data_IF_473239018626
#
_entry.id   IF_473239018626
#
_cell.length_a   1.000
_cell.length_b   1.000
_cell.length_c   1.000
_cell.angle_alpha   90.00
_cell.angle_beta   90.00
_cell.angle_gamma   90.00
#
_symmetry.space_group_name_H-M   'P 1'
#
loop_
_entity.id
_entity.type
_entity.pdbx_description
1 polymer ?
#
# COMPACT_ATOMS: atom_id res chain seq x y z
N UNK A 1 -58.21 54.36 15.19
CA UNK A 1 -56.49 54.44 15.29
C UNK A 1 -56.31 52.94 15.26
N UNK A 2 -55.63 53.22 14.47
CA UNK A 2 -54.96 51.76 13.37
C UNK A 2 -54.27 51.00 13.92
N UNK A 3 -54.55 49.76 14.25
CA UNK A 3 -53.49 48.93 14.85
C UNK A 3 -52.49 47.76 13.45
N UNK A 4 -51.14 48.48 13.78
CA UNK A 4 -50.16 47.58 12.87
C UNK A 4 -50.16 46.61 13.73
N UNK A 5 -50.09 45.40 12.29
CA UNK A 5 -49.60 44.19 12.39
C UNK A 5 -48.13 44.15 11.76
N UNK A 6 -47.32 43.94 12.70
CA UNK A 6 -46.25 43.56 12.38
C UNK A 6 -46.04 41.67 11.67
N UNK A 7 -45.42 41.82 10.03
CA UNK A 7 -45.01 40.58 9.49
C UNK A 7 -43.57 40.28 9.97
N UNK A 8 -43.25 39.59 10.71
CA UNK A 8 -42.18 38.39 10.76
C UNK A 8 -41.93 37.96 9.66
N UNK A 9 -40.96 37.93 8.43
CA UNK A 9 -40.73 37.10 7.61
C UNK A 9 -39.35 36.48 7.99
N UNK A 10 -39.79 35.13 8.60
CA UNK A 10 -38.76 34.30 8.99
C UNK A 10 -38.18 34.04 7.70
N UNK A 11 -37.14 34.01 7.35
CA UNK A 11 -35.92 33.29 6.77
C UNK A 11 -35.39 32.17 6.68
N UNK A 12 -36.31 31.08 6.44
CA UNK A 12 -35.80 29.57 6.20
C UNK A 12 -34.30 29.66 5.32
N UNK A 13 -33.03 29.89 5.65
CA UNK A 13 -32.02 29.56 5.07
C UNK A 13 -31.66 28.08 5.13
N UNK A 14 -32.22 27.42 3.85
CA UNK A 14 -31.91 25.91 3.67
C UNK A 14 -30.47 25.88 3.29
N UNK A 15 -29.56 25.34 4.14
CA UNK A 15 -28.02 25.02 4.16
C UNK A 15 -28.51 23.56 3.24
N UNK A 16 -28.15 23.67 2.07
CA UNK A 16 -27.28 22.96 0.99
C UNK A 16 -26.52 22.32 1.64
N UNK A 17 -26.36 21.20 2.52
CA UNK A 17 -25.35 20.15 3.07
C UNK A 17 -25.07 19.28 1.73
N UNK A 18 -23.75 20.15 0.73
CA UNK A 18 -23.29 19.00 -0.07
C UNK A 18 -22.53 17.90 0.16
N UNK A 19 -22.97 16.45 0.50
CA UNK A 19 -22.73 15.51 0.77
C UNK A 19 -21.50 15.40 -0.32
N UNK A 20 -20.19 15.57 -0.45
CA UNK A 20 -19.53 15.02 -1.09
C UNK A 20 -19.21 13.71 -1.08
N UNK A 21 -19.94 12.88 -2.11
CA UNK A 21 -19.52 11.58 -2.09
C UNK A 21 -17.71 11.34 -2.74
N UNK A 22 -17.18 10.69 -1.94
CA UNK A 22 -15.80 10.56 -2.33
C UNK A 22 -15.54 10.29 -3.70
N UNK A 23 -14.71 10.86 -4.78
CA UNK A 23 -14.45 10.50 -5.96
C UNK A 23 -13.78 8.69 -5.71
N UNK A 24 -14.71 8.28 -6.00
CA UNK A 24 -13.59 6.90 -6.21
C UNK A 24 -12.71 7.23 -7.89
N UNK A 25 -11.25 7.32 -7.59
CA UNK A 25 -10.03 7.69 -8.38
C UNK A 25 -10.93 6.10 -9.42
N UNK A 26 -10.95 5.92 -10.65
CA UNK A 26 -10.85 4.56 -11.45
C UNK A 26 -9.50 3.84 -10.85
N UNK A 27 -9.20 2.69 -10.87
CA UNK A 27 -8.37 2.09 -10.69
C UNK A 27 -7.29 1.89 -11.77
N UNK A 28 -5.92 2.62 -12.21
CA UNK A 28 -5.12 2.52 -12.76
C UNK A 28 -4.37 0.91 -13.00
N UNK A 29 -4.25 0.48 -13.78
CA UNK A 29 -3.19 -0.13 -14.25
C UNK A 29 -1.75 -0.30 -13.74
N UNK A 30 -1.48 -1.32 -13.73
CA UNK A 30 0.29 -1.18 -13.02
C UNK A 30 1.13 -1.27 -14.04
N UNK A 31 2.24 0.10 -14.52
CA UNK A 31 3.19 0.12 -15.46
C UNK A 31 4.22 0.12 -13.99
N UNK A 32 5.26 -0.39 -14.46
CA UNK A 32 7.13 0.02 -13.98
C UNK A 32 7.99 0.07 -14.90
N UNK A 33 8.97 0.40 -14.41
CA UNK A 33 10.45 -0.02 -14.80
C UNK A 33 10.76 -1.46 -14.85
N UNK A 34 10.83 -2.04 -15.13
CA UNK A 34 11.09 -3.41 -14.92
C UNK A 34 12.52 -3.93 -14.87
N UNK A 35 13.76 -3.68 -15.87
CA UNK A 35 14.86 -3.47 -16.42
C UNK A 35 15.09 -1.96 -16.51
N UNK A 36 16.58 -1.51 -16.30
CA UNK A 36 17.20 -0.84 -17.23
C UNK A 36 18.68 -0.63 -17.30
N UNK A 37 18.89 -0.08 -17.99
CA UNK A 37 20.83 -0.13 -18.64
C UNK A 37 20.99 1.12 -18.87
N UNK A 38 22.12 2.29 -18.41
CA UNK A 38 22.63 3.12 -18.76
C UNK A 38 21.67 4.59 -19.07
N UNK A 39 21.42 5.36 -19.32
CA UNK A 39 21.11 6.65 -19.58
C UNK A 39 19.35 7.15 -19.82
N UNK A 40 18.60 6.34 -19.02
CA UNK A 40 17.05 6.59 -19.21
C UNK A 40 16.50 7.53 -18.62
N UNK A 41 15.76 8.41 -18.97
CA UNK A 41 14.62 9.42 -17.77
C UNK A 41 13.23 9.20 -18.03
N UNK A 42 12.76 9.56 -17.28
CA UNK A 42 11.23 9.89 -16.64
C UNK A 42 10.73 11.34 -16.97
N UNK A 43 10.33 11.62 -17.64
CA UNK A 43 9.01 12.82 -17.15
C UNK A 43 7.17 12.66 -17.19
N UNK A 44 7.11 13.16 -16.04
CA UNK A 44 6.03 13.28 -15.06
C UNK A 44 5.03 14.33 -15.89
N UNK A 45 3.86 14.19 -15.55
CA UNK A 45 2.93 15.70 -15.98
C UNK A 45 3.67 16.81 -15.07
N UNK A 46 3.25 16.35 -13.58
CA UNK A 46 4.00 17.32 -12.52
C UNK A 46 5.32 18.01 -13.05
N UNK A 47 6.21 17.45 -13.15
CA UNK A 47 7.47 17.73 -13.59
C UNK A 47 7.99 18.88 -14.32
N UNK A 48 8.76 19.70 -14.04
CA UNK A 48 9.39 20.43 -14.97
C UNK A 48 9.96 19.86 -16.12
N UNK A 49 10.79 19.18 -15.63
CA UNK A 49 11.94 18.31 -16.41
C UNK A 49 11.77 17.05 -16.39
N UNK A 50 12.90 16.30 -16.97
CA UNK A 50 13.18 14.92 -17.19
C UNK A 50 14.20 14.27 -15.99
N UNK A 51 13.48 13.91 -15.11
CA UNK A 51 14.87 12.89 -14.15
C UNK A 51 14.89 11.60 -14.41
N UNK A 52 16.26 10.76 -14.00
CA UNK A 52 17.09 9.76 -14.29
C UNK A 52 15.34 8.85 -13.51
N UNK A 53 15.61 7.93 -14.14
CA UNK A 53 14.94 6.59 -14.19
C UNK A 53 15.74 5.23 -13.15
N UNK A 54 14.92 5.02 -12.29
CA UNK A 54 15.51 3.55 -11.58
C UNK A 54 14.66 2.64 -11.57
N UNK A 55 14.93 1.46 -11.87
CA UNK A 55 14.50 0.21 -11.58
C UNK A 55 12.81 -0.03 -10.04
N UNK A 56 11.83 -0.22 -11.07
CA UNK A 56 11.16 -0.13 -10.33
C UNK A 56 10.47 0.95 -9.99
N UNK A 57 10.71 2.27 -10.97
CA UNK A 57 9.75 3.32 -10.81
C UNK A 57 8.17 2.76 -11.44
N UNK A 58 7.14 3.30 -10.71
CA UNK A 58 5.72 2.82 -10.85
C UNK A 58 5.82 4.03 -11.91
N UNK A 59 4.69 4.08 -12.81
CA UNK A 59 4.86 4.78 -14.19
C UNK A 59 3.22 5.13 -14.82
N UNK A 60 2.31 6.08 -15.18
CA UNK A 60 0.98 6.77 -15.33
C UNK A 60 1.25 6.22 -16.67
N UNK A 61 0.34 6.23 -17.94
CA UNK A 61 0.34 5.87 -19.30
C UNK A 61 0.63 7.38 -19.76
N UNK A 62 0.49 8.67 -19.17
CA UNK A 62 1.05 10.19 -19.13
C UNK A 62 2.38 10.31 -19.11
N UNK A 63 2.98 9.19 -18.45
CA UNK A 63 4.49 9.60 -18.39
C UNK A 63 4.83 9.45 -19.89
N UNK A 64 6.61 9.72 -19.68
CA UNK A 64 7.33 9.80 -21.04
C UNK A 64 8.44 9.43 -20.43
N UNK A 65 8.97 7.77 -20.85
CA UNK A 65 10.39 7.61 -21.02
C UNK A 65 11.20 7.92 -22.50
N UNK A 66 12.20 8.34 -22.31
CA UNK A 66 13.37 8.46 -22.49
C UNK A 66 14.81 7.49 -22.55
N UNK A 67 14.72 6.56 -23.56
CA UNK A 67 16.43 5.65 -23.84
C UNK A 67 17.06 6.88 -24.95
N UNK A 68 18.39 7.46 -24.07
CA UNK A 68 19.00 8.41 -24.71
C UNK A 68 20.15 7.94 -25.38
N UNK A 69 20.32 6.88 -25.44
CA UNK A 69 21.66 6.54 -26.62
C UNK A 69 21.83 4.78 -26.60
N UNK A 70 22.35 4.61 -27.77
CA UNK A 70 22.39 2.75 -28.07
C UNK A 70 22.51 2.05 -26.97
N UNK A 71 23.47 2.42 -26.17
CA UNK A 71 24.06 1.31 -24.83
C UNK A 71 23.22 1.76 -23.61
N UNK A 72 21.98 2.39 -23.72
CA UNK A 72 21.18 2.31 -22.72
C UNK A 72 20.10 1.47 -23.25
N UNK A 73 19.19 0.77 -22.46
CA UNK A 73 17.97 0.41 -22.59
C UNK A 73 17.01 0.35 -21.54
N UNK A 74 15.82 0.46 -21.65
CA UNK A 74 14.62 0.50 -20.54
C UNK A 74 13.53 -0.88 -20.84
N UNK A 75 13.40 -1.61 -20.09
CA UNK A 75 12.06 -2.14 -20.40
C UNK A 75 11.08 -1.89 -19.18
N UNK A 76 9.68 -1.92 -19.33
CA UNK A 76 8.41 -1.89 -18.76
C UNK A 76 7.65 -2.67 -18.69
N UNK A 77 6.89 -3.06 -17.68
CA UNK A 77 6.26 -3.99 -17.39
C UNK A 77 5.11 -3.71 -17.09
N UNK A 78 4.26 -4.41 -17.99
CA UNK A 78 2.64 -3.37 -18.26
C UNK A 78 1.54 -4.47 -17.49
N UNK A 79 0.05 -4.10 -17.74
CA UNK A 79 -0.47 -4.26 -16.46
C UNK A 79 -1.27 -5.20 -16.86
N UNK A 80 -0.92 -6.13 -18.12
CA UNK A 80 -1.78 -7.47 -19.07
C UNK A 80 -0.56 -8.33 -19.09
N UNK A 81 0.67 -8.23 -18.30
CA UNK A 81 1.83 -9.47 -18.06
C UNK A 81 2.40 -9.12 -18.94
N UNK A 82 2.71 -8.24 -20.07
CA UNK A 82 3.51 -7.87 -21.16
C UNK A 82 4.63 -6.95 -20.94
N UNK A 83 5.57 -6.93 -21.58
CA UNK A 83 7.07 -6.47 -21.44
C UNK A 83 7.26 -5.30 -23.03
N UNK A 84 7.26 -3.80 -22.21
CA UNK A 84 7.49 -3.25 -23.64
C UNK A 84 8.95 -2.63 -23.47
N UNK A 85 9.63 -3.21 -24.32
CA UNK A 85 11.07 -2.84 -24.57
C UNK A 85 11.25 -1.10 -25.48
N UNK A 86 11.35 -0.11 -24.64
CA UNK A 86 11.55 1.21 -24.91
C UNK A 86 12.69 1.72 -26.20
N UNK A 87 12.17 2.18 -27.58
CA UNK A 87 12.97 2.45 -28.29
C UNK A 87 13.89 3.48 -28.32
N UNK A 88 14.96 2.97 -28.87
CA UNK A 88 15.97 4.51 -28.44
C UNK A 88 15.96 5.45 -28.83
N UNK A 89 15.99 6.69 -28.61
CA UNK A 89 16.27 7.94 -29.39
C UNK A 89 15.56 9.19 -29.38
N UNK A 90 14.20 8.68 -28.83
CA UNK A 90 13.33 9.72 -28.88
C UNK A 90 12.67 9.22 -27.39
N UNK A 91 11.69 10.77 -26.65
CA UNK A 91 10.55 10.48 -25.62
C UNK A 91 9.43 9.91 -26.11
N UNK A 92 8.88 8.73 -25.73
CA UNK A 92 7.61 8.16 -25.83
C UNK A 92 6.71 8.37 -24.59
N UNK A 93 5.37 8.14 -24.85
CA UNK A 93 4.46 8.41 -23.79
C UNK A 93 4.39 6.66 -23.46
N UNK A 94 4.37 6.21 -22.37
CA UNK A 94 3.75 4.76 -21.78
C UNK A 94 2.78 4.65 -22.58
N UNK A 95 1.47 4.73 -22.54
CA UNK A 95 0.47 4.84 -23.54
C UNK A 95 0.55 4.00 -24.96
N UNK A 96 1.90 4.42 -25.14
CA UNK A 96 2.33 4.17 -26.81
C UNK A 96 3.16 2.58 -26.47
N UNK A 97 3.71 2.60 -25.59
CA UNK A 97 3.72 0.67 -25.56
C UNK A 97 3.34 -0.52 -24.61
N UNK A 98 2.51 0.58 -23.70
CA UNK A 98 1.60 -0.49 -22.99
C UNK A 98 0.37 0.77 -23.75
N UNK A 99 -0.11 -0.40 -24.47
CA UNK A 99 -1.27 0.01 -24.95
C UNK A 99 -2.49 -0.37 -23.80
N UNK A 100 -3.22 0.34 -23.86
CA UNK A 100 -4.67 0.33 -22.48
C UNK A 100 -5.59 -0.22 -23.33
N UNK A 101 -5.88 -1.97 -23.07
CA UNK A 101 -6.64 -2.36 -23.84
C UNK A 101 -7.95 -2.03 -24.27
N UNK A 102 -8.72 -0.77 -23.63
CA UNK A 102 -9.65 -0.10 -23.86
C UNK A 102 -10.49 -0.86 -22.50
N UNK A 103 -10.57 -2.12 -22.02
CA UNK A 103 -11.10 -3.07 -21.38
C UNK A 103 -9.76 -3.29 -20.03
N UNK A 104 -10.31 -2.69 -18.96
CA UNK A 104 -9.95 -3.41 -18.05
C UNK A 104 -10.40 -5.36 -18.30
N UNK A 105 -9.68 -5.63 -18.93
CA UNK A 105 -10.17 -7.23 -19.11
C UNK A 105 -9.91 -8.04 -17.46
N UNK A 106 -11.07 -8.83 -17.39
CA UNK A 106 -11.17 -9.39 -15.91
C UNK A 106 -9.41 -9.72 -15.06
N UNK A 107 -8.00 -10.16 -16.24
CA UNK A 107 -7.10 -10.76 -16.38
C UNK A 107 -5.43 -9.39 -15.97
N UNK A 108 -6.11 -7.92 -15.83
CA UNK A 108 -4.75 -6.92 -15.69
C UNK A 108 -4.71 -6.77 -14.71
N UNK A 109 -3.32 -6.29 -14.00
CA UNK A 109 -2.95 -6.03 -12.59
C UNK A 109 -2.85 -4.75 -12.42
N UNK A 110 -3.71 -4.12 -11.14
CA UNK A 110 -3.96 -2.93 -10.92
C UNK A 110 -2.79 -2.50 -10.22
N UNK A 111 -2.65 -1.22 -10.21
CA UNK A 111 -1.93 -0.22 -9.39
C UNK A 111 -2.91 0.34 -8.38
N UNK A 112 -2.56 0.30 -6.82
CA UNK A 112 -3.39 1.19 -5.67
C UNK A 112 -2.59 1.87 -5.26
N UNK A 113 -2.38 2.90 -5.44
CA UNK A 113 -1.54 4.12 -4.86
C UNK A 113 -2.22 4.64 -3.40
N UNK A 114 -3.30 4.82 -3.91
CA UNK A 114 -3.95 5.50 -2.97
C UNK A 114 -5.09 4.93 -2.21
N UNK A 115 -4.75 3.58 -1.88
CA UNK A 115 -5.19 2.54 -0.46
C UNK A 115 -5.30 4.03 1.34
N UNK A 116 -6.29 4.15 1.28
CA UNK A 116 -6.28 5.30 3.03
C UNK A 116 -5.89 4.59 3.61
N UNK A 117 -5.20 4.73 4.73
CA UNK A 117 -4.65 4.71 5.79
C UNK A 117 -5.51 4.28 6.63
N UNK A 118 -5.16 2.57 6.26
CA UNK A 118 -6.49 1.45 7.03
C UNK A 118 -6.89 2.25 8.71
N UNK A 119 -7.99 2.83 8.73
CA UNK A 119 -7.91 3.17 10.40
C UNK A 119 -7.26 2.52 11.27
N UNK A 120 -6.27 2.71 11.81
CA UNK A 120 -5.70 1.96 12.75
C UNK A 120 -6.49 1.30 14.03
N UNK A 121 -7.20 0.30 13.61
CA UNK A 121 -8.16 -0.07 14.52
C UNK A 121 -7.21 -1.39 15.45
N UNK A 122 -6.77 -0.57 16.85
CA UNK A 122 -5.62 -0.59 17.99
C UNK A 122 -4.53 -0.05 17.74
N UNK A 123 -4.26 0.98 17.63
CA UNK A 123 -2.54 1.52 17.72
C UNK A 123 -1.80 0.64 18.31
N UNK A 124 -0.98 0.24 17.10
CA UNK A 124 0.09 -0.79 17.42
C UNK A 124 0.99 -0.52 18.72
N UNK A 125 -0.33 -0.73 19.80
CA UNK A 125 0.44 -0.50 21.51
C UNK A 125 0.82 -1.62 21.85
N UNK A 126 2.87 -1.35 22.13
CA UNK A 126 3.67 -2.46 22.31
C UNK A 126 3.20 -3.26 22.87
N UNK A 127 2.13 -2.94 24.20
CA UNK A 127 1.85 -3.22 25.56
C UNK A 127 0.27 -4.37 25.19
N UNK A 128 -0.09 -4.63 23.58
CA UNK A 128 -0.73 -5.35 23.06
C UNK A 128 -0.60 -6.66 22.05
N UNK A 129 -0.65 -7.84 22.40
CA UNK A 129 -0.48 -8.51 21.28
C UNK A 129 -1.14 -8.28 19.88
N UNK A 130 -0.78 -7.60 19.42
CA UNK A 130 -0.96 -7.08 17.95
C UNK A 130 -0.60 -8.13 16.59
N UNK A 131 -1.66 -8.62 15.81
CA UNK A 131 -1.63 -9.57 15.08
C UNK A 131 -0.67 -8.60 13.68
N UNK A 132 0.53 -9.36 13.61
CA UNK A 132 1.84 -8.76 12.75
C UNK A 132 0.94 -9.87 10.91
N UNK A 133 1.03 -11.17 11.28
CA UNK A 133 0.71 -11.95 9.82
C UNK A 133 -0.02 -13.01 10.43
N UNK A 134 -1.14 -13.59 9.22
CA UNK A 134 -1.63 -12.91 8.59
C UNK A 134 -3.01 -11.70 9.17
N UNK A 135 -2.54 -10.68 8.81
CA UNK A 135 -3.43 -9.23 9.19
C UNK A 135 -4.56 -8.81 7.86
N UNK A 136 -5.66 -8.86 7.91
CA UNK A 136 -6.19 -8.16 6.83
C UNK A 136 -6.23 -8.82 5.63
N UNK A 137 -6.31 -10.03 5.14
CA UNK A 137 -5.96 -10.35 4.23
C UNK A 137 -7.07 -11.79 3.58
N UNK A 138 -6.62 -11.96 2.61
CA UNK A 138 -7.33 -13.11 1.76
C UNK A 138 -5.89 -14.65 2.45
N UNK A 139 -6.41 -15.70 2.47
CA UNK A 139 -5.46 -16.65 2.59
C UNK A 139 -6.00 -17.74 1.10
N UNK A 140 -4.96 -18.07 0.85
CA UNK A 140 -4.63 -18.93 -0.69
C UNK A 140 -5.15 -20.69 0.14
N UNK A 141 -5.99 -21.68 -0.63
CA UNK A 141 -6.49 -23.07 0.43
C UNK A 141 -4.95 -23.36 0.25
N UNK A 142 -5.37 -24.38 1.36
CA UNK A 142 -4.23 -25.68 1.79
C UNK A 142 -2.60 -25.23 1.65
N UNK A 143 -2.58 -23.83 1.93
CA UNK A 143 -1.38 -23.33 2.66
C UNK A 143 -0.64 -23.45 3.78
N UNK A 144 0.80 -23.67 4.30
CA UNK A 144 0.96 -23.72 5.26
C UNK A 144 0.75 -22.41 5.95
N UNK A 145 0.15 -21.35 7.02
CA UNK A 145 0.11 -20.87 7.70
C UNK A 145 0.71 -20.81 8.88
N UNK A 146 1.62 -19.15 9.17
CA UNK A 146 1.90 -19.11 10.58
C UNK A 146 1.54 -17.76 10.97
N UNK A 147 0.66 -18.19 12.69
CA UNK A 147 0.17 -16.81 12.89
C UNK A 147 1.80 -15.93 13.94
N UNK A 148 1.82 -14.94 13.37
CA UNK A 148 2.97 -14.09 14.70
C UNK A 148 2.36 -12.88 15.05
N UNK A 149 2.50 -12.10 16.00
CA UNK A 149 2.35 -11.32 16.92
C UNK A 149 3.23 -10.14 17.53
N UNK A 150 3.10 -9.02 18.22
CA UNK A 150 3.66 -8.54 18.97
C UNK A 150 3.82 -9.31 20.05
N UNK A 151 5.03 -9.40 20.93
CA UNK A 151 5.43 -10.40 21.80
C UNK A 151 4.99 -8.77 22.98
N UNK A 152 4.07 -9.39 24.25
CA UNK A 152 3.65 -8.74 25.24
C UNK A 152 5.13 -8.97 26.71
N UNK A 153 5.41 -7.92 27.03
CA UNK A 153 6.38 -7.72 28.13
C UNK A 153 5.48 -8.43 28.92
N UNK A 154 6.66 -9.39 29.85
CA UNK A 154 5.89 -10.02 31.10
C UNK A 154 4.72 -11.23 30.74
N UNK A 155 4.63 -11.63 29.55
CA UNK A 155 3.87 -12.62 28.90
C UNK A 155 4.42 -13.59 29.05
N UNK A 156 3.93 -14.56 29.69
CA UNK A 156 4.80 -16.49 29.62
C UNK A 156 4.33 -17.48 28.75
N UNK A 157 3.03 -16.88 28.32
CA UNK A 157 2.26 -17.59 27.04
C UNK A 157 1.05 -16.63 26.87
N UNK A 158 0.63 -17.37 25.61
CA UNK A 158 -0.69 -16.50 24.98
C UNK A 158 -1.65 -17.88 24.46
N UNK A 159 -2.61 -17.35 24.30
CA UNK A 159 -3.77 -17.96 24.08
C UNK A 159 -4.77 -17.43 22.64
N UNK A 160 -4.41 -18.29 21.45
CA UNK A 160 -4.72 -17.95 20.04
C UNK A 160 -6.12 -18.37 20.07
N UNK A 161 -6.89 -17.67 19.40
CA UNK A 161 -8.23 -17.96 19.18
C UNK A 161 -8.44 -17.71 17.54
N UNK A 162 -8.59 -18.91 16.66
CA UNK A 162 -9.22 -18.19 15.32
C UNK A 162 -10.82 -18.33 15.25
N UNK A 163 -11.85 -17.77 15.75
CA UNK A 163 -12.91 -17.03 15.37
C UNK A 163 -13.86 -17.18 14.20
N UNK A 164 -15.17 -17.78 13.64
CA UNK A 164 -16.16 -17.35 13.14
C UNK A 164 -17.42 -16.73 13.39
N UNK A 165 -17.56 -15.68 13.37
CA UNK A 165 -18.57 -14.87 14.35
C UNK A 165 -17.89 -14.57 15.67
N UNK A 166 -19.09 -15.28 16.70
CA UNK A 166 -18.55 -15.41 18.01
C UNK A 166 -17.94 -17.43 18.70
N UNK A 167 -17.55 -18.11 17.19
CA UNK A 167 -17.37 -18.88 17.81
C UNK A 167 -16.12 -19.54 17.68
N UNK A 168 -15.63 -19.90 18.62
CA UNK A 168 -14.38 -20.88 18.39
C UNK A 168 -14.04 -21.87 17.64
N UNK A 169 -13.05 -21.49 16.30
CA UNK A 169 -13.11 -22.75 15.23
C UNK A 169 -11.53 -23.53 15.40
N UNK A 170 -10.51 -22.75 16.46
CA UNK A 170 -9.66 -23.15 16.70
C UNK A 170 -8.66 -22.44 17.90
N UNK A 171 -8.09 -23.04 18.80
CA UNK A 171 -7.65 -22.40 19.85
C UNK A 171 -6.41 -23.45 20.07
N UNK A 172 -5.21 -22.77 20.57
CA UNK A 172 -3.89 -23.08 20.92
C UNK A 172 -3.08 -22.31 21.99
N UNK A 173 -2.38 -23.13 22.95
CA UNK A 173 -1.85 -21.90 24.14
C UNK A 173 -0.11 -22.28 23.55
N UNK A 174 0.44 -20.98 23.23
CA UNK A 174 1.99 -21.21 23.00
C UNK A 174 2.75 -20.34 23.88
N UNK A 175 3.50 -20.75 24.06
CA UNK A 175 4.62 -19.94 24.98
C UNK A 175 5.34 -18.59 24.32
N UNK A 176 5.59 -19.03 23.00
CA UNK A 176 6.52 -17.90 21.82
C UNK A 176 5.30 -16.87 20.63
N UNK A 177 5.67 -16.01 21.04
CA UNK A 177 4.65 -14.91 19.72
C UNK A 177 4.19 -15.68 18.13
N UNK A 178 4.66 -16.69 17.90
CA UNK A 178 4.67 -17.50 17.15
C UNK A 178 3.68 -18.64 17.05
N UNK A 179 2.85 -18.93 15.64
CA UNK A 179 2.11 -20.69 16.03
C UNK A 179 1.85 -20.73 14.66
N UNK A 180 2.12 -22.10 14.16
CA UNK A 180 1.85 -22.57 13.30
C UNK A 180 0.31 -23.48 13.38
N UNK A 181 0.06 -22.69 12.09
CA UNK A 181 -1.58 -22.80 12.44
C UNK A 181 -1.69 -24.08 11.51
N UNK A 182 -1.48 -25.61 11.54
CA UNK A 182 -1.67 -26.80 11.08
C UNK A 182 -2.63 -26.97 9.51
N UNK A 183 -3.60 -26.56 9.59
CA UNK A 183 -4.54 -26.55 8.14
C UNK A 183 -5.53 -25.70 7.66
N UNK A 184 -4.86 -25.40 6.75
CA UNK A 184 -6.28 -24.36 6.16
C UNK A 184 -7.45 -24.62 5.24
N UNK A 185 -7.63 -26.47 5.01
CA UNK A 185 -8.66 -27.06 4.96
C UNK A 185 -9.72 -26.68 6.45
N UNK A 186 -9.94 -26.41 7.49
CA UNK A 186 -10.52 -26.35 8.27
C UNK A 186 -11.34 -24.86 7.45
N UNK A 187 -10.83 -23.66 7.55
CA UNK A 187 -11.33 -22.88 6.50
C UNK A 187 -12.52 -22.48 5.78
N UNK A 188 -13.57 -22.14 5.67
CA UNK A 188 -14.30 -21.87 4.82
C UNK A 188 -13.85 -21.05 3.92
N UNK A 189 -14.79 -20.65 2.43
CA UNK A 189 -14.57 -19.54 1.35
C UNK A 189 -15.24 -18.54 1.32
N UNK A 190 -16.67 -18.77 2.18
CA UNK A 190 -17.83 -18.22 2.39
C UNK A 190 -17.63 -16.95 4.07
N UNK A 191 -16.65 -17.29 4.24
CA UNK A 191 -16.43 -16.90 6.33
C UNK A 191 -15.61 -15.61 6.12
N UNK A 192 -15.44 -14.48 6.63
CA UNK A 192 -14.27 -14.34 7.35
C UNK A 192 -14.36 -14.81 9.14
N UNK A 193 -13.17 -14.79 9.34
CA UNK A 193 -12.29 -15.59 10.17
C UNK A 193 -11.50 -14.59 10.86
N UNK A 194 -11.56 -14.25 12.48
CA UNK A 194 -10.94 -13.10 12.80
C UNK A 194 -9.91 -14.07 13.94
N UNK A 195 -8.62 -13.68 14.30
CA UNK A 195 -7.71 -14.25 14.77
C UNK A 195 -7.94 -12.96 16.18
N UNK A 196 -7.50 -13.69 17.25
CA UNK A 196 -7.44 -13.11 18.97
C UNK A 196 -6.35 -13.60 19.30
N UNK A 197 -5.26 -13.14 20.41
CA UNK A 197 -4.38 -13.16 20.74
C UNK A 197 -4.37 -12.83 22.24
N UNK A 198 -4.32 -13.16 23.15
CA UNK A 198 -4.59 -12.78 24.34
C UNK A 198 -3.69 -13.14 25.21
N UNK A 199 -2.81 -12.54 25.78
CA UNK A 199 -1.01 -12.82 26.64
C UNK A 199 -1.74 -13.05 28.18
N UNK A 200 -0.74 -14.04 28.56
CA UNK A 200 -0.69 -14.29 29.97
C UNK A 200 -1.30 -13.13 31.29
N UNK A 201 -1.04 -12.02 31.16
CA UNK A 201 -0.81 -10.88 31.58
C UNK A 201 -2.55 -10.25 31.18
N UNK A 202 -3.08 -10.86 30.63
CA UNK A 202 -5.01 -10.48 30.42
C UNK A 202 -4.99 -9.38 29.37
N UNK A 203 -4.11 -9.13 28.50
CA UNK A 203 -4.39 -7.95 27.41
C UNK A 203 -4.94 -9.01 26.36
N UNK A 204 -5.54 -7.96 25.37
CA UNK A 204 -5.59 -9.29 24.29
C UNK A 204 -5.52 -8.05 23.19
N UNK A 205 -5.12 -8.70 21.65
CA UNK A 205 -5.88 -7.89 20.48
C UNK A 205 -6.77 -8.78 19.85
N UNK A 206 -8.18 -8.49 19.39
CA UNK A 206 -8.10 -7.03 19.68
C UNK A 206 -8.31 -7.12 20.77
N UNK A 207 -8.59 -5.78 21.54
CA UNK A 207 -8.94 -5.07 22.82
C UNK A 207 -9.87 -5.59 23.75
N UNK A 208 -11.29 -5.39 22.60
CA UNK A 208 -12.35 -6.31 23.08
C UNK A 208 -12.29 -7.11 22.23
N UNK A 209 -12.04 -8.93 22.84
CA UNK A 209 -12.55 -9.94 21.79
C UNK A 209 -13.79 -10.33 21.10
N UNK A 210 -14.96 -9.72 22.01
CA UNK A 210 -16.68 -10.01 21.36
C UNK A 210 -17.08 -8.14 20.65
N UNK A 211 -16.08 -7.32 20.46
CA UNK A 211 -16.85 -5.97 20.16
C UNK A 211 -16.50 -5.36 19.00
N UNK A 212 -14.56 -5.79 19.03
CA UNK A 212 -13.97 -4.83 18.18
C UNK A 212 -14.06 -5.63 16.69
N UNK A 213 -13.80 -5.35 15.28
CA UNK A 213 -13.54 -6.14 14.36
C UNK A 213 -11.89 -6.52 14.31
N UNK A 214 -11.25 -7.50 14.69
CA UNK A 214 -10.06 -8.32 14.82
C UNK A 214 -9.63 -8.27 13.54
N UNK A 215 -8.38 -8.34 12.98
CA UNK A 215 -7.74 -8.64 11.53
C UNK A 215 -8.32 -9.82 11.31
N UNK A 216 -8.71 -9.68 10.00
CA UNK A 216 -10.06 -10.63 9.21
C UNK A 216 -8.95 -11.20 8.29
N UNK A 217 -9.23 -12.43 8.39
CA UNK A 217 -8.79 -13.91 6.98
C UNK A 217 -9.98 -13.87 6.42
N UNK A 218 -9.88 -14.08 4.98
CA UNK A 218 -10.94 -14.85 4.03
C UNK A 218 -10.09 -16.01 3.41
N UNK A 219 -10.68 -17.27 2.77
CA UNK A 219 -9.86 -17.99 2.25
C UNK A 219 -10.45 -17.49 0.55
N UNK A 220 -9.56 -17.76 -0.48
CA UNK A 220 -9.62 -17.33 -2.09
C UNK A 220 -10.52 -18.17 -2.76
N UNK A 221 -11.35 -17.69 -3.64
CA UNK A 221 -12.13 -18.98 -4.90
C UNK A 221 -11.05 -19.46 -5.22
N UNK A 222 -11.46 -20.72 -5.64
CA UNK A 222 -11.22 -21.25 -6.80
C UNK A 222 -10.44 -20.77 -8.04
N UNK A 223 -11.57 -20.13 -8.72
CA UNK A 223 -11.67 -19.33 -9.84
C UNK A 223 -10.41 -18.44 -9.71
N UNK A 224 -10.09 -17.27 -8.45
CA UNK A 224 -9.28 -16.07 -8.46
C UNK A 224 -7.88 -17.20 -8.15
N UNK A 225 -7.93 -18.30 -7.13
CA UNK A 225 -6.84 -19.27 -6.98
C UNK A 225 -5.98 -20.00 -8.50
N UNK A 226 -7.20 -20.16 -9.73
CA UNK A 226 -6.29 -20.22 -10.74
C UNK A 226 -5.83 -19.09 -11.42
N UNK A 227 -6.67 -18.55 -11.73
CA UNK A 227 -5.99 -17.11 -12.11
C UNK A 227 -5.10 -16.43 -11.83
N UNK A 228 -4.82 -16.70 -10.90
CA UNK A 228 -3.23 -16.46 -10.35
C UNK A 228 -2.36 -17.01 -10.56
N UNK A 229 -2.80 -18.58 -10.08
CA UNK A 229 -1.54 -19.68 -11.28
C UNK A 229 -1.46 -19.24 -12.15
N UNK A 230 -1.91 -19.30 -13.04
CA UNK A 230 -1.51 -18.77 -14.73
C UNK A 230 -0.77 -17.17 -14.44
N UNK A 231 -1.55 -16.84 -13.78
CA UNK A 231 -0.59 -15.05 -14.02
C UNK A 231 1.01 -15.02 -13.33
N UNK A 232 1.12 -15.85 -12.40
CA UNK A 232 2.68 -16.18 -11.60
C UNK A 232 3.47 -17.11 -12.62
N UNK A 233 2.39 -17.92 -12.78
CA UNK A 233 3.67 -18.74 -14.08
C UNK A 233 3.88 -17.52 -15.22
N UNK A 234 2.69 -16.91 -15.40
CA UNK A 234 3.29 -16.21 -16.72
C UNK A 234 4.52 -15.33 -16.16
N UNK A 235 4.77 -14.90 -15.47
CA UNK A 235 5.47 -13.61 -14.45
C UNK A 235 6.58 -14.98 -14.62
N UNK A 236 7.16 -15.69 -13.83
CA UNK A 236 7.88 -16.62 -13.74
C UNK A 236 8.92 -16.77 -15.24
N UNK A 237 8.18 -16.89 -16.34
CA UNK A 237 8.65 -17.08 -17.19
C UNK A 237 9.38 -15.75 -18.14
N UNK A 238 9.00 -14.79 -17.82
CA UNK A 238 9.70 -13.50 -18.12
C UNK A 238 11.14 -13.44 -17.85
N UNK A 239 11.79 -13.20 -18.93
CA UNK A 239 13.12 -12.74 -18.97
C UNK A 239 13.56 -11.32 -18.07
N UNK A 240 13.31 -11.35 -16.70
CA UNK A 240 13.13 -10.25 -15.39
C UNK A 240 13.94 -10.74 -14.70
N UNK A 241 14.81 -9.57 -13.97
CA UNK A 241 15.39 -10.24 -12.68
C UNK A 241 14.69 -10.81 -11.66
N UNK A 242 15.36 -10.86 -10.26
CA UNK A 242 14.68 -11.17 -9.60
C UNK A 242 13.45 -10.17 -8.81
N UNK A 243 14.45 -8.86 -8.77
CA UNK A 243 13.74 -7.89 -8.01
C UNK A 243 11.94 -7.56 -8.70
N UNK A 244 12.38 -7.15 -10.32
CA UNK A 244 11.38 -7.14 -11.35
C UNK A 244 10.18 -8.28 -11.25
N UNK A 245 10.53 -9.26 -10.78
CA UNK A 245 9.46 -10.08 -10.89
C UNK A 245 9.05 -10.19 -9.19
N UNK A 246 9.47 -10.06 -8.27
CA UNK A 246 9.36 -9.74 -6.66
C UNK A 246 8.09 -9.18 -6.45
N UNK A 247 8.65 -7.61 -7.52
CA UNK A 247 7.57 -6.22 -7.49
C UNK A 247 6.46 -6.81 -8.20
N UNK A 248 6.26 -7.50 -9.66
CA UNK A 248 4.98 -7.90 -10.46
C UNK A 248 4.45 -9.03 -9.68
N UNK A 249 4.90 -9.98 -8.99
CA UNK A 249 4.07 -10.70 -7.94
C UNK A 249 3.49 -9.94 -7.06
N UNK A 250 3.95 -9.10 -6.55
CA UNK A 250 3.45 -8.80 -5.19
C UNK A 250 2.45 -8.08 -5.73
N UNK A 251 2.41 -7.19 -6.93
CA UNK A 251 1.64 -6.50 -7.28
C UNK A 251 0.21 -7.03 -7.57
N UNK A 252 0.66 -8.48 -8.31
CA UNK A 252 -0.20 -9.53 -8.85
C UNK A 252 -1.52 -9.99 -7.49
N UNK A 253 -0.34 -10.38 -6.04
CA UNK A 253 -0.77 -10.65 -5.12
C UNK A 253 -2.15 -9.46 -3.84
N UNK A 254 -1.43 -8.38 -4.67
CA UNK A 254 -2.05 -7.35 -3.85
C UNK A 254 -3.49 -6.85 -4.91
N UNK A 255 -3.31 -7.22 -6.27
CA UNK A 255 -4.43 -7.13 -7.41
C UNK A 255 -5.65 -7.53 -7.29
N UNK A 256 -5.23 -9.03 -6.59
CA UNK A 256 -6.04 -10.24 -6.52
C UNK A 256 -7.03 -9.90 -5.19
N UNK A 257 -8.23 -9.15 -5.45
CA UNK A 257 -9.36 -9.26 -4.30
C UNK A 257 -10.56 -9.48 -5.07
N UNK A 258 -11.67 -10.69 -4.19
CA UNK A 258 -12.60 -10.78 -4.11
C UNK A 258 -13.55 -9.67 -4.34
N UNK A 259 -13.33 -8.31 -3.08
CA UNK A 259 -14.25 -7.33 -3.05
C UNK A 259 -13.02 -6.22 -2.61
N UNK A 260 -13.10 -4.98 -3.72
CA UNK A 260 -12.23 -3.91 -3.20
C UNK A 260 -12.49 -3.46 -2.34
N UNK A 261 -13.60 -3.32 -1.86
CA UNK A 261 -14.03 -2.26 -0.40
C UNK A 261 -13.56 -3.28 1.27
N UNK A 262 -13.05 -4.29 1.10
CA UNK A 262 -12.58 -5.42 2.07
C UNK A 262 -11.17 -5.35 1.71
N UNK A 263 -10.15 -5.35 2.72
CA UNK A 263 -8.97 -5.42 2.22
C UNK A 263 -8.48 -6.82 2.89
N UNK A 264 -9.49 -7.30 3.64
CA UNK A 264 -8.95 -9.20 4.30
C UNK A 264 -9.55 -9.85 2.99
N UNK A 265 -10.14 -9.16 1.80
CA UNK A 265 -10.34 -9.88 0.75
C UNK A 265 -8.44 -10.23 -0.45
N UNK A 266 -8.00 -9.33 -0.30
CA UNK A 266 -6.63 -9.53 -0.95
C UNK A 266 -5.81 -10.30 -0.35
N UNK A 267 -4.49 -10.34 -1.37
CA UNK A 267 -3.44 -11.61 -0.96
C UNK A 267 -2.79 -10.30 0.00
N UNK A 268 -2.95 -9.44 0.46
CA UNK A 268 -1.60 -8.66 1.01
C UNK A 268 -0.56 -9.51 2.13
N UNK A 269 -0.84 -10.90 2.33
CA UNK A 269 0.73 -11.50 3.19
C UNK A 269 1.10 -11.97 2.00
N UNK A 270 0.84 -12.83 1.23
CA UNK A 270 1.67 -13.31 0.02
C UNK A 270 2.13 -12.17 -0.50
N UNK A 271 1.59 -11.22 -0.74
CA UNK A 271 2.64 -9.92 -1.37
C UNK A 271 3.70 -9.58 -0.53
N UNK A 272 3.45 -9.33 1.44
CA UNK A 272 4.41 -9.38 2.07
C UNK A 272 5.54 -10.17 1.93
N UNK A 273 5.22 -11.32 2.05
CA UNK A 273 6.15 -12.54 2.27
C UNK A 273 7.25 -12.41 0.66
N UNK A 274 6.80 -12.46 -0.34
CA UNK A 274 7.39 -12.51 -1.46
C UNK A 274 8.49 -11.33 -1.34
N UNK A 275 8.12 -10.19 -0.95
CA UNK A 275 9.00 -9.18 -1.19
C UNK A 275 9.82 -9.21 0.02
N UNK A 276 9.47 -10.34 1.73
CA UNK A 276 10.19 -10.16 2.65
C UNK A 276 11.16 -10.89 1.86
N UNK A 277 10.85 -12.23 1.18
CA UNK A 277 11.61 -13.23 0.79
C UNK A 277 12.87 -12.37 -0.03
N UNK A 278 12.69 -11.52 -0.80
CA UNK A 278 13.27 -10.97 -1.56
C UNK A 278 14.70 -9.72 -1.02
N UNK A 279 13.86 -8.86 -0.28
CA UNK A 279 14.41 -8.67 1.05
C UNK A 279 15.76 -9.15 2.14
N UNK A 280 15.37 -10.30 1.75
CA UNK A 280 16.77 -11.59 2.91
C UNK A 280 17.85 -11.85 1.77
N UNK A 281 17.36 -11.95 0.70
CA UNK A 281 18.02 -12.04 -0.73
C UNK A 281 19.17 -10.97 -0.85
N UNK A 282 18.93 -10.19 0.08
CA UNK A 282 20.01 -8.81 -0.06
C UNK A 282 19.61 -7.82 -1.44
N UNK A 283 18.35 -7.83 -1.49
CA UNK A 283 18.39 -6.46 -2.56
C UNK A 283 18.64 -5.19 -2.32
N UNK A 284 19.23 -3.72 -3.00
CA UNK A 284 18.93 -2.99 -2.40
C UNK A 284 18.61 -2.04 -3.17
N UNK A 285 17.11 -2.65 -3.76
CA UNK A 285 16.39 -1.86 -4.42
C UNK A 285 15.43 -1.72 -3.82
N UNK A 286 15.83 0.66 -3.81
CA UNK A 286 14.57 0.73 -2.73
C UNK A 286 13.10 0.80 -2.92
N UNK A 287 12.36 0.84 -4.14
CA UNK A 287 11.52 0.00 -4.57
C UNK A 287 10.75 -1.21 -3.93
N UNK A 288 11.48 -2.15 -3.76
CA UNK A 288 11.04 -3.40 -2.85
C UNK A 288 10.70 -3.29 -1.30
N UNK A 289 11.53 -2.43 -1.19
CA UNK A 289 11.40 -1.38 0.47
C UNK A 289 10.33 -0.83 0.68
N UNK A 290 10.01 0.14 -0.35
CA UNK A 290 8.88 1.04 -0.06
C UNK A 290 7.55 0.14 -0.47
N UNK A 291 7.17 -0.94 -1.14
CA UNK A 291 6.15 -1.83 -1.59
C UNK A 291 5.69 -2.32 -0.30
N UNK A 292 7.00 -3.00 0.65
CA UNK A 292 6.58 -3.71 1.50
C UNK A 292 6.19 -3.09 2.65
N UNK A 293 6.62 -1.92 2.73
CA UNK A 293 6.21 -0.63 3.41
C UNK A 293 4.54 -0.35 3.25
N UNK A 294 4.55 0.58 2.07
CA UNK A 294 2.94 0.33 1.42
C UNK A 294 1.88 -0.82 2.01
N UNK A 295 2.48 -2.00 1.49
CA UNK A 295 1.88 -2.92 2.32
C UNK A 295 1.76 -3.79 3.59
N UNK A 296 2.70 -3.11 4.36
CA UNK A 296 1.99 -2.86 5.89
C UNK A 296 1.43 -1.57 6.20
N UNK A 297 1.40 -0.61 5.57
CA UNK A 297 0.70 0.59 6.11
C UNK A 297 -1.00 0.09 5.53
N UNK A 298 -1.03 -0.53 4.35
CA UNK A 298 -2.52 -0.80 4.05
C UNK A 298 -3.21 -1.95 5.02
N UNK A 299 -2.56 -2.87 5.49
CA UNK A 299 -3.33 -3.93 6.65
C UNK A 299 -3.36 -3.09 8.00
N UNK A 300 -2.85 -1.93 8.00
CA UNK A 300 -2.86 -1.50 9.55
C UNK A 300 -1.52 -1.44 10.86
N UNK A 301 0.04 -1.52 10.10
CA UNK A 301 0.74 -2.08 10.37
C UNK A 301 1.86 -0.74 10.24
N UNK A 302 1.44 0.38 10.81
CA UNK A 302 2.41 1.78 10.73
C UNK A 302 3.47 1.57 11.16
N UNK A 303 3.67 1.23 12.27
CA UNK A 303 5.03 0.89 12.84
C UNK A 303 6.30 0.57 12.20
N UNK A 304 5.81 -0.91 11.49
CA UNK A 304 6.63 -2.25 10.32
C UNK A 304 6.27 -1.41 8.84
N UNK A 305 5.93 -0.41 8.99
CA UNK A 305 5.12 0.53 7.51
C UNK A 305 6.84 1.35 7.71
N UNK A 306 6.50 1.96 8.86
CA UNK A 306 7.61 3.42 9.36
C UNK A 306 8.82 2.95 8.91
N UNK A 307 8.96 1.90 9.59
CA UNK A 307 10.45 1.34 9.51
C UNK A 307 11.20 0.54 8.37
N UNK A 308 9.87 0.23 7.44
CA UNK A 308 10.36 0.07 6.15
C UNK A 308 11.31 0.85 5.15
N UNK A 309 10.14 2.00 5.50
CA UNK A 309 10.33 3.26 4.37
C UNK A 309 11.33 3.58 4.79
N UNK A 310 11.55 4.20 6.05
CA UNK A 310 13.16 4.56 6.57
C UNK A 310 14.60 3.53 5.97
N UNK A 311 14.25 2.35 5.99
CA UNK A 311 15.11 1.66 5.19
C UNK A 311 14.79 2.03 3.22
N UNK A 312 13.74 2.00 3.25
CA UNK A 312 13.76 2.53 1.05
C UNK A 312 14.53 4.11 1.28
N UNK A 313 14.16 4.92 2.15
CA UNK A 313 14.34 6.09 2.68
C UNK A 313 16.24 6.51 2.26
N UNK A 314 17.19 5.32 2.76
CA UNK A 314 17.89 5.19 2.81
C UNK A 314 18.84 4.58 1.27
N UNK A 315 17.92 3.94 0.95
CA UNK A 315 18.37 3.24 -0.17
C UNK A 315 18.14 4.03 -1.46
N UNK A 316 16.94 4.79 -1.18
CA UNK A 316 16.73 5.86 -2.36
C UNK A 316 18.07 6.93 -2.71
N UNK A 317 17.99 7.59 -1.40
CA UNK A 317 19.10 8.73 -1.10
C UNK A 317 20.29 8.09 -1.70
N UNK A 318 20.89 6.61 -1.28
CA UNK A 318 22.34 6.17 -1.66
C UNK A 318 22.09 6.62 -3.53
N UNK A 319 21.19 6.27 -3.90
CA UNK A 319 20.96 5.94 -5.05
C UNK A 319 20.32 7.67 -6.08
N UNK A 320 20.47 8.17 -5.27
CA UNK A 320 20.09 9.93 -5.94
C UNK A 320 18.39 10.07 -6.32
N UNK A 321 17.81 8.51 -5.97
CA UNK A 321 16.49 8.64 -6.23
C UNK A 321 15.64 9.93 -5.49
N UNK A 322 15.66 11.08 -5.79
CA UNK A 322 14.83 12.21 -5.75
C UNK A 322 13.25 11.79 -5.67
N UNK A 323 12.33 11.99 -6.79
CA UNK A 323 11.31 11.43 -6.57
C UNK A 323 10.60 10.70 -5.50
N UNK A 324 11.30 8.79 -5.23
CA UNK A 324 11.12 8.14 -4.31
C UNK A 324 10.89 8.72 -3.14
N UNK A 325 12.27 9.24 -3.18
CA UNK A 325 12.59 9.89 -1.45
C UNK A 325 11.50 10.92 -1.17
N UNK A 326 10.84 12.05 -1.92
CA UNK A 326 9.97 12.67 -1.69
C UNK A 326 8.67 11.71 -1.03
N UNK A 327 8.29 10.74 -2.26
CA UNK A 327 7.15 9.76 -1.72
C UNK A 327 7.06 9.35 -0.59
N UNK A 328 8.29 8.45 -0.30
CA UNK A 328 8.97 7.67 0.92
C UNK A 328 8.64 9.00 2.24
N UNK A 329 9.16 10.49 2.14
CA UNK A 329 9.12 11.50 3.13
C UNK A 329 7.37 11.58 3.48
N UNK A 330 6.55 12.00 2.81
CA UNK A 330 5.51 12.04 2.71
C UNK A 330 4.75 11.05 2.85
N UNK A 331 5.13 9.62 2.77
CA UNK A 331 4.00 8.58 3.28
C UNK A 331 4.55 8.56 4.85
N UNK A 332 5.95 9.13 5.29
CA UNK A 332 6.72 9.05 6.73
C UNK A 332 6.06 9.88 7.57
N UNK A 333 5.64 11.41 6.67
CA UNK A 333 4.95 12.28 7.61
C UNK A 333 3.64 11.88 7.92
N UNK A 334 2.67 11.30 6.72
CA UNK A 334 1.57 10.69 6.87
C UNK A 334 1.35 9.93 8.33
N UNK A 335 2.35 8.77 8.47
CA UNK A 335 2.09 7.59 9.18
C UNK A 335 2.74 8.42 10.63
N UNK A 336 3.67 8.95 10.44
CA UNK A 336 4.17 9.91 11.97
C UNK A 336 2.70 10.70 12.58
N UNK A 337 2.36 11.37 11.42
CA UNK A 337 0.84 12.30 12.23
C UNK A 337 -0.36 11.49 12.89
N UNK A 338 -0.42 10.05 12.02
CA UNK A 338 -1.60 9.07 12.55
C UNK A 338 -1.02 8.15 13.79
N UNK A 339 0.01 8.11 14.27
CA UNK A 339 1.34 8.01 15.54
C UNK A 339 0.99 9.29 16.26
N UNK A 340 0.55 10.20 15.98
CA UNK A 340 0.85 11.21 17.28
C UNK A 340 2.17 12.00 17.48
N UNK A 341 3.14 11.38 16.39
CA UNK A 341 4.38 11.78 16.59
C UNK A 341 4.10 12.80 15.87
N UNK A 342 3.86 14.46 16.32
CA UNK A 342 3.88 15.32 15.21
C UNK A 342 5.12 15.93 14.54
N UNK A 343 6.09 16.63 15.58
CA UNK A 343 7.23 16.72 15.47
C UNK A 343 8.04 16.58 14.57
N UNK A 344 7.67 14.44 14.59
CA UNK A 344 8.27 13.69 13.26
C UNK A 344 7.65 13.88 11.61
N UNK A 345 6.71 14.25 12.10
CA UNK A 345 5.38 14.50 10.87
C UNK A 345 5.99 15.56 10.41
N UNK A 346 6.18 16.64 11.25
CA UNK A 346 6.66 17.87 10.60
C UNK A 346 7.92 18.11 9.78
N UNK A 347 8.88 17.18 10.55
CA UNK A 347 10.36 17.29 10.10
C UNK A 347 9.93 15.87 9.09
N UNK A 348 9.53 14.93 8.27
CA UNK A 348 9.38 14.44 7.08
C UNK A 348 8.50 15.13 6.06
N UNK A 349 7.33 16.01 6.49
CA UNK A 349 6.36 16.51 5.43
C UNK A 349 7.46 17.72 4.79
N UNK A 350 8.11 18.52 5.54
CA UNK A 350 9.28 19.53 5.30
C UNK A 350 10.34 19.02 4.00
N UNK A 351 10.63 17.61 5.10
CA UNK A 351 11.92 17.66 3.95
C UNK A 351 11.25 17.06 2.30
N UNK A 352 9.89 16.03 2.22
CA UNK A 352 9.11 15.98 0.84
C UNK A 352 8.90 17.41 0.32
N UNK A 353 8.32 18.61 0.47
CA UNK A 353 8.15 19.46 0.43
C UNK A 353 9.00 20.65 -0.69
N UNK A 354 9.96 20.37 0.35
CA UNK A 354 11.65 20.77 -0.28
C UNK A 354 11.87 20.02 -1.54
N UNK A 355 11.66 18.48 -1.73
CA UNK A 355 12.42 17.74 -2.60
C UNK A 355 11.16 18.43 -3.94
N UNK A 356 9.81 18.18 -3.81
CA UNK A 356 8.31 18.42 -5.04
C UNK A 356 8.72 19.86 -5.37
N UNK A 357 8.96 20.79 -4.54
CA UNK A 357 9.30 22.22 -5.12
C UNK A 357 10.79 22.56 -6.02
N UNK A 358 11.62 21.14 -6.25
CA UNK A 358 12.86 21.24 -7.26
C UNK A 358 12.43 20.19 -8.20
N UNK A 359 11.16 19.64 -7.99
CA UNK A 359 11.01 18.57 -9.12
C UNK A 359 9.72 19.33 -10.03
N UNK A 360 8.71 19.65 -9.32
CA UNK A 360 7.68 19.58 -9.89
C UNK A 360 7.54 21.38 -11.00
N UNK A 361 7.01 21.24 -11.81
CA UNK A 361 6.83 22.82 -12.73
C UNK A 361 5.72 23.31 -11.64
N UNK A 362 6.55 24.90 -10.96
CA UNK A 362 5.48 25.50 -9.99
C UNK A 362 4.51 26.31 -11.25
N UNK A 363 4.77 26.78 -12.18
CA UNK A 363 3.69 27.43 -13.04
C UNK A 363 2.19 26.02 -13.40
N UNK A 364 2.26 25.38 -13.01
CA UNK A 364 0.89 24.37 -13.17
C UNK A 364 0.38 24.58 -12.03
N UNK A 365 -0.98 25.27 -11.75
CA UNK A 365 -1.54 24.38 -11.02
C UNK A 365 -2.22 23.26 -10.07
N UNK A 366 -2.16 22.44 -10.75
CA UNK A 366 -2.09 21.23 -10.01
C UNK A 366 -0.81 20.44 -9.16
N UNK A 367 0.45 21.15 -9.53
CA UNK A 367 1.36 20.74 -8.84
C UNK A 367 1.55 22.10 -7.62
N UNK A 368 1.05 23.45 -8.11
CA UNK A 368 0.33 24.40 -6.93
C UNK A 368 -0.20 23.82 -5.92
N UNK A 369 -1.74 23.08 -5.88
CA UNK A 369 -2.20 22.39 -5.50
C UNK A 369 -1.72 21.36 -4.44
N UNK A 370 -0.86 20.43 -4.97
CA UNK A 370 -0.61 19.55 -4.26
C UNK A 370 0.62 19.78 -3.09
N UNK A 371 1.19 20.47 -3.43
CA UNK A 371 2.36 21.75 -2.53
C UNK A 371 1.29 22.16 -1.47
N UNK A 372 0.03 22.82 -1.41
CA UNK A 372 -0.75 23.86 -0.79
C UNK A 372 -1.49 22.20 0.24
N UNK A 373 -1.79 21.19 -0.26
CA UNK A 373 -2.42 20.17 0.35
C UNK A 373 -1.21 19.58 1.32
N UNK A 374 -0.06 19.63 0.86
CA UNK A 374 1.27 19.63 1.77
C UNK A 374 1.37 20.48 2.97
N UNK A 375 1.25 21.77 2.45
CA UNK A 375 1.58 22.85 3.48
C UNK A 375 0.24 22.45 5.05
N UNK A 376 -0.48 22.42 3.87
CA UNK A 376 -1.94 22.06 5.04
C UNK A 376 -1.26 21.12 6.16
N UNK A 377 -1.00 19.52 5.61
CA UNK A 377 -0.87 18.89 6.65
C UNK A 377 0.33 19.26 7.64
N UNK A 378 1.57 19.90 7.28
CA UNK A 378 2.81 20.22 7.91
C UNK A 378 2.13 21.21 9.13
N UNK A 379 1.30 22.28 8.55
CA UNK A 379 0.50 23.10 9.39
C UNK A 379 -0.30 22.54 10.84
N UNK A 380 -1.26 21.48 10.33
CA UNK A 380 -1.78 20.58 11.33
C UNK A 380 -1.25 19.98 12.26
N UNK A 381 -0.51 19.36 11.79
CA UNK A 381 0.77 18.61 13.08
C UNK A 381 1.29 19.88 13.67
N UNK A 382 2.09 21.03 13.09
CA UNK A 382 2.71 22.02 14.25
C UNK A 382 1.76 22.48 15.69
N UNK A 383 0.03 22.30 14.45
CA UNK A 383 -0.58 23.18 15.54
C UNK A 383 -0.59 22.17 16.47
N UNK A 384 -0.31 21.09 16.54
CA UNK A 384 -0.24 19.70 17.73
C UNK A 384 0.74 19.11 18.79
N UNK A 385 1.81 20.13 18.25
CA UNK A 385 2.91 20.21 19.02
C UNK A 385 2.55 20.87 20.50
#
# INVERSE_FOLDING_TARGET
MIWKRLFSISLLSTVLIAIAAPATTPAEGLYYIAALTGNVQVKRPLWFGYDRAHQGDILKLTDRIWVRNPQSSATVFCNHLSNWQVPVGKAFKVSKGCSDSGILSDSGILFRADDPLAPGRDIENEELPYLISPRNTALRPNQPLTLRWHAVKKATHYDVTIKYLATPVWEKRVSEPIVDYPDSSQLRRDRDYFIVVTASTGVSSPENPNQEPAPTITLLTDELEQELKKNLALIDTQNLDADAKAQGQAHLYHSTCQDQNYLNTCLNQDAIEVLETRIKAGTENPAIYQLQADMYKRIGLKREAQQRYRTALALATKANNLPLQAEIQEQLGEIAHNLEEFAEAVEWLEAAEGIYQKLFNLEDPEAQSKLEELKQNIEDSRQRI
#
